data_IF_172630158639
#
_entry.id   IF_172630158639
#
_cell.length_a   1.000
_cell.length_b   1.000
_cell.length_c   1.000
_cell.angle_alpha   90.00
_cell.angle_beta   90.00
_cell.angle_gamma   90.00
#
_symmetry.space_group_name_H-M   'P 1'
#
loop_
_entity.id
_entity.type
_entity.pdbx_description
1 polymer ?
#
# COMPACT_ATOMS: atom_id res chain seq x y z
N UNK A 1 13.14 -13.04 -41.77
CA UNK A 1 13.91 -11.67 -41.06
C UNK A 1 14.95 -12.12 -40.45
N UNK A 2 16.12 -12.22 -41.22
CA UNK A 2 17.75 -12.25 -40.50
C UNK A 2 17.83 -11.27 -39.56
N UNK A 3 17.35 -10.18 -39.51
CA UNK A 3 17.99 -8.88 -39.10
C UNK A 3 17.27 -8.99 -37.64
N UNK A 4 15.87 -9.63 -37.63
CA UNK A 4 15.32 -9.44 -36.31
C UNK A 4 16.33 -11.03 -35.31
N UNK A 5 16.73 -12.30 -36.13
CA UNK A 5 17.41 -13.02 -35.29
C UNK A 5 18.54 -12.76 -34.48
N UNK A 6 19.50 -11.67 -35.26
CA UNK A 6 20.66 -11.00 -35.06
C UNK A 6 20.63 -9.83 -33.97
N UNK A 7 19.22 -9.39 -34.02
CA UNK A 7 19.18 -8.82 -33.30
C UNK A 7 18.98 -9.03 -32.05
N UNK A 8 18.24 -10.41 -31.99
CA UNK A 8 17.85 -10.59 -30.17
C UNK A 8 18.99 -11.50 -30.06
N UNK A 9 19.90 -11.93 -30.54
CA UNK A 9 21.47 -12.52 -30.59
C UNK A 9 22.46 -11.26 -29.61
N UNK A 10 22.58 -10.16 -30.54
CA UNK A 10 23.19 -8.78 -29.48
C UNK A 10 22.50 -8.59 -28.71
N UNK A 11 21.02 -9.00 -28.48
CA UNK A 11 20.21 -8.35 -27.08
C UNK A 11 20.73 -8.97 -25.65
N UNK A 12 20.77 -10.62 -25.86
CA UNK A 12 21.08 -11.43 -25.14
C UNK A 12 22.45 -11.41 -24.73
N UNK A 13 23.60 -11.42 -25.94
CA UNK A 13 24.82 -11.34 -25.62
C UNK A 13 25.24 -10.16 -24.45
N UNK A 14 24.41 -8.99 -24.90
CA UNK A 14 24.64 -7.54 -24.04
C UNK A 14 24.17 -7.62 -22.95
N UNK A 15 22.90 -8.98 -22.79
CA UNK A 15 22.39 -8.28 -20.94
C UNK A 15 23.46 -9.32 -20.19
N UNK A 16 24.14 -10.62 -21.12
CA UNK A 16 24.86 -11.70 -20.47
C UNK A 16 26.42 -11.15 -19.71
N UNK A 17 26.64 -10.05 -20.58
CA UNK A 17 28.06 -9.20 -20.42
C UNK A 17 27.71 -8.48 -19.01
N UNK A 18 26.70 -7.62 -19.63
CA UNK A 18 26.17 -6.30 -18.36
C UNK A 18 26.38 -7.79 -17.22
N UNK A 19 25.50 -8.95 -16.92
CA UNK A 19 25.31 -9.55 -15.67
C UNK A 19 26.88 -9.70 -15.21
N UNK A 20 27.37 -10.77 -16.26
CA UNK A 20 29.22 -10.65 -15.70
C UNK A 20 30.12 -9.83 -15.05
N UNK A 21 29.99 -8.36 -15.55
CA UNK A 21 30.07 -7.73 -15.42
C UNK A 21 30.42 -7.12 -13.85
N UNK A 22 29.18 -7.34 -12.84
CA UNK A 22 28.75 -6.93 -11.83
C UNK A 22 29.42 -7.43 -10.54
N UNK A 23 29.68 -6.73 -9.45
CA UNK A 23 30.68 -6.88 -8.57
C UNK A 23 30.31 -7.67 -7.25
N UNK A 24 28.90 -7.76 -7.77
CA UNK A 24 28.35 -9.50 -6.59
C UNK A 24 28.74 -10.58 -6.70
N UNK A 25 29.52 -11.13 -5.71
CA UNK A 25 29.74 -12.45 -5.18
C UNK A 25 27.95 -13.41 -5.10
N UNK A 26 27.88 -13.39 -6.11
CA UNK A 26 26.54 -14.29 -6.04
C UNK A 26 26.86 -16.46 -6.08
N UNK A 27 26.05 -16.75 -4.79
CA UNK A 27 25.70 -18.17 -4.65
C UNK A 27 25.16 -18.36 -5.74
N UNK A 28 25.48 -19.25 -6.48
CA UNK A 28 24.04 -19.82 -7.44
C UNK A 28 23.32 -20.00 -7.23
N UNK A 29 22.12 -19.96 -6.15
CA UNK A 29 21.25 -20.10 -5.36
C UNK A 29 19.96 -19.17 -5.93
N UNK A 30 19.36 -19.56 -7.32
CA UNK A 30 18.48 -18.56 -7.72
C UNK A 30 17.12 -18.91 -6.86
N UNK A 31 16.81 -17.99 -6.09
CA UNK A 31 15.73 -17.83 -5.50
C UNK A 31 15.13 -16.52 -6.29
N UNK A 32 13.35 -16.62 -5.89
CA UNK A 32 12.92 -15.89 -6.77
C UNK A 32 13.16 -14.37 -6.57
N UNK A 33 13.26 -13.74 -5.39
CA UNK A 33 13.90 -12.22 -5.13
C UNK A 33 14.87 -11.52 -5.42
N UNK A 34 15.89 -12.99 -6.18
CA UNK A 34 16.81 -12.45 -6.63
C UNK A 34 16.50 -12.06 -8.11
N UNK A 35 15.95 -12.48 -8.68
CA UNK A 35 15.08 -12.41 -10.75
C UNK A 35 15.46 -11.00 -10.65
N UNK A 36 14.59 -10.42 -9.39
CA UNK A 36 14.50 -8.16 -9.69
C UNK A 36 15.72 -7.70 -9.69
N UNK A 37 16.38 -7.86 -8.69
CA UNK A 37 17.98 -7.73 -8.94
C UNK A 37 18.50 -7.67 -9.82
N UNK A 38 18.04 -8.90 -10.66
CA UNK A 38 19.20 -8.84 -12.02
C UNK A 38 18.65 -8.28 -13.09
N UNK A 39 17.39 -7.97 -13.16
CA UNK A 39 16.77 -7.57 -14.08
C UNK A 39 16.53 -5.62 -14.22
N UNK A 40 17.18 -4.87 -13.04
CA UNK A 40 17.44 -3.72 -13.24
C UNK A 40 19.31 -3.74 -12.96
N UNK A 41 19.97 -4.49 -13.41
CA UNK A 41 20.92 -4.59 -13.72
C UNK A 41 21.59 -4.40 -15.64
N UNK A 42 20.41 -5.57 -15.92
CA UNK A 42 20.35 -5.79 -17.31
C UNK A 42 19.26 -4.85 -18.46
N UNK A 43 18.44 -4.65 -17.51
CA UNK A 43 17.31 -3.23 -18.24
C UNK A 43 17.36 -2.34 -17.37
N UNK A 44 17.43 -1.02 -18.25
CA UNK A 44 16.83 0.07 -17.85
C UNK A 44 15.48 0.26 -17.90
N UNK A 45 14.80 0.64 -16.48
CA UNK A 45 13.23 1.04 -15.93
C UNK A 45 12.86 1.96 -17.24
N UNK A 46 12.16 1.73 -17.75
CA UNK A 46 11.46 2.88 -18.47
C UNK A 46 10.11 3.44 -17.58
N UNK A 47 10.00 4.45 -17.48
CA UNK A 47 8.80 5.35 -16.49
C UNK A 47 7.54 4.35 -17.35
N UNK A 48 6.64 3.83 -16.95
CA UNK A 48 5.92 3.21 -18.08
C UNK A 48 4.42 4.81 -17.68
N UNK A 49 4.47 6.19 -19.16
CA UNK A 49 3.79 7.00 -19.18
C UNK A 49 2.26 6.33 -19.01
N UNK A 50 1.27 6.54 -18.91
CA UNK A 50 -0.25 5.99 -18.83
C UNK A 50 -1.16 6.93 -19.02
N UNK A 51 -1.20 7.32 -20.34
CA UNK A 51 -1.67 8.58 -20.90
C UNK A 51 -3.51 8.19 -21.10
N UNK A 52 -3.65 6.53 -21.21
CA UNK A 52 -4.89 6.05 -21.59
C UNK A 52 -5.60 5.43 -20.38
N UNK A 53 -5.99 6.27 -19.20
CA UNK A 53 -6.82 5.55 -18.13
C UNK A 53 -8.79 5.20 -18.94
N UNK A 54 -8.23 4.08 -20.04
CA UNK A 54 -9.90 3.83 -20.29
C UNK A 54 -10.46 2.89 -18.77
N UNK A 55 -10.25 3.10 -17.67
CA UNK A 55 -11.64 2.59 -16.97
C UNK A 55 -11.07 1.11 -16.52
N UNK A 56 -9.95 0.37 -17.06
CA UNK A 56 -9.90 -0.36 -16.73
C UNK A 56 -8.82 -0.52 -15.13
N UNK A 57 -9.30 -1.11 -13.97
CA UNK A 57 -8.91 -1.40 -12.77
C UNK A 57 -7.97 -2.06 -12.72
N UNK A 58 -6.84 -1.58 -12.66
CA UNK A 58 -5.81 -2.41 -12.48
C UNK A 58 -6.02 -3.06 -11.35
N UNK A 59 -5.96 -4.52 -10.88
CA UNK A 59 -6.87 -5.32 -10.20
C UNK A 59 -5.27 -5.42 -9.58
N UNK A 60 -4.54 -4.92 -8.58
CA UNK A 60 -3.15 -5.35 -8.12
C UNK A 60 -3.42 -6.65 -7.02
N UNK A 61 -2.88 -7.59 -7.83
CA UNK A 61 -2.89 -8.92 -6.67
C UNK A 61 -1.98 -9.22 -5.48
N UNK A 62 -1.86 -7.87 -4.94
CA UNK A 62 -0.98 -7.71 -4.26
C UNK A 62 -1.63 -7.38 -2.68
N UNK A 63 -1.87 -8.20 -1.73
CA UNK A 63 -2.73 -7.94 -0.15
C UNK A 63 -2.32 -6.34 -0.17
N UNK A 64 -3.71 -5.67 0.59
CA UNK A 64 -3.36 -4.65 0.92
C UNK A 64 -2.75 -4.45 1.91
N UNK A 65 -1.67 -3.46 1.93
CA UNK A 65 -0.91 -3.16 3.10
C UNK A 65 -1.89 -2.66 4.26
N UNK A 66 -1.39 -3.15 5.20
CA UNK A 66 -2.37 -2.65 6.58
C UNK A 66 -0.83 -2.18 7.66
N UNK A 67 -1.44 -1.01 8.40
CA UNK A 67 -0.93 -0.95 9.64
C UNK A 67 -1.60 -0.72 10.81
N UNK A 68 -0.89 -1.18 11.75
CA UNK A 68 -1.94 -0.53 13.05
C UNK A 68 -1.54 0.10 14.09
N UNK A 69 -2.37 1.27 14.52
CA UNK A 69 -2.26 2.39 14.81
C UNK A 69 -2.83 3.24 15.82
N UNK A 70 -2.71 3.56 16.94
CA UNK A 70 -3.32 4.56 17.53
C UNK A 70 -3.80 6.25 17.20
N UNK A 71 -4.57 6.63 17.21
CA UNK A 71 -4.28 7.94 16.96
C UNK A 71 -5.47 8.74 18.48
N UNK A 72 -4.52 10.01 18.56
CA UNK A 72 -4.90 10.67 19.58
C UNK A 72 -4.94 12.14 18.26
N UNK A 73 -6.15 12.89 19.11
CA UNK A 73 -6.15 14.40 19.01
C UNK A 73 -5.01 15.67 19.37
N UNK A 74 -5.16 16.96 18.73
CA UNK A 74 -3.99 17.74 19.16
C UNK A 74 -3.85 17.68 21.12
N UNK A 75 -5.18 17.64 21.70
CA UNK A 75 -5.39 17.70 22.90
C UNK A 75 -4.92 16.66 24.04
N UNK A 76 -3.94 15.64 22.95
CA UNK A 76 -4.10 14.67 23.74
C UNK A 76 -4.63 13.60 24.22
N UNK A 77 -6.02 13.38 23.46
CA UNK A 77 -7.34 12.79 23.49
C UNK A 77 -7.19 11.69 22.82
N UNK A 78 -7.61 10.80 23.81
CA UNK A 78 -7.70 9.06 22.85
C UNK A 78 -9.45 8.42 22.72
N UNK A 79 -8.99 7.77 21.54
CA UNK A 79 -10.45 7.27 21.05
C UNK A 79 -10.69 6.03 21.62
N UNK A 80 -11.56 5.90 22.18
CA UNK A 80 -12.33 4.56 22.90
C UNK A 80 -14.06 4.67 21.78
N UNK A 81 -14.18 3.36 21.40
CA UNK A 81 -15.57 2.72 21.27
C UNK A 81 -16.70 3.30 22.57
N UNK A 82 -17.60 4.00 22.60
CA UNK A 82 -18.88 3.98 23.74
C UNK A 82 -19.86 3.27 23.57
N UNK A 83 -20.21 3.39 22.57
CA UNK A 83 -21.72 2.44 21.69
C UNK A 83 -21.10 1.79 20.30
N UNK A 84 -21.95 0.61 20.37
CA UNK A 84 -21.25 -0.30 19.15
C UNK A 84 -20.60 0.32 18.19
N UNK A 85 -21.30 1.40 17.45
CA UNK A 85 -20.68 2.01 16.23
C UNK A 85 -20.55 3.40 16.48
N UNK A 86 -20.26 4.02 18.00
CA UNK A 86 -19.93 5.42 18.16
C UNK A 86 -18.38 5.39 18.79
N UNK A 87 -17.62 6.40 18.68
CA UNK A 87 -16.33 6.59 18.81
C UNK A 87 -16.59 8.23 19.92
N UNK A 88 -15.77 8.04 20.64
CA UNK A 88 -15.06 9.37 21.97
C UNK A 88 -14.23 9.58 22.07
N UNK A 89 -13.59 11.07 22.03
CA UNK A 89 -12.49 11.30 22.29
C UNK A 89 -12.55 11.43 23.82
N UNK A 90 -11.60 10.90 24.50
CA UNK A 90 -11.34 11.27 25.78
C UNK A 90 -10.06 11.19 26.44
N UNK A 91 -9.54 11.82 27.78
CA UNK A 91 -8.16 11.73 28.21
C UNK A 91 -8.57 10.59 29.66
N UNK A 92 -7.66 9.46 28.84
CA UNK A 92 -7.23 7.80 29.31
C UNK A 92 -6.14 8.40 30.25
N UNK A 93 -6.27 7.44 31.48
CA UNK A 93 -5.10 7.84 32.37
C UNK A 93 -5.26 6.02 32.80
N UNK A 94 -3.81 5.52 33.44
CA UNK A 94 -3.53 4.71 34.23
C UNK A 94 -4.30 3.43 33.64
N UNK A 95 -5.00 2.50 33.42
CA UNK A 95 -5.47 1.07 33.13
C UNK A 95 -6.36 1.19 32.50
N UNK A 96 -7.41 2.26 32.34
CA UNK A 96 -8.25 2.91 31.51
C UNK A 96 -7.75 3.10 29.66
N UNK A 97 -6.04 3.43 29.82
CA UNK A 97 -5.43 3.08 28.64
C UNK A 97 -5.43 2.22 27.72
N UNK A 98 -5.98 1.06 27.71
CA UNK A 98 -6.27 -0.06 27.47
C UNK A 98 -7.74 -0.10 26.73
N UNK A 99 -8.38 0.56 26.75
CA UNK A 99 -9.89 1.22 26.30
C UNK A 99 -9.70 1.84 24.98
N UNK A 100 -8.37 2.32 24.64
CA UNK A 100 -7.56 2.87 23.62
C UNK A 100 -8.33 2.06 21.75
N UNK A 101 -8.59 2.77 21.28
CA UNK A 101 -9.24 2.26 20.11
C UNK A 101 -7.89 1.59 19.08
N UNK A 102 -7.61 0.73 19.02
CA UNK A 102 -6.62 0.76 17.76
C UNK A 102 -7.16 0.18 16.26
N UNK A 103 -6.50 0.98 15.65
CA UNK A 103 -6.67 0.94 14.58
C UNK A 103 -6.00 0.08 13.62
N UNK A 104 -7.16 -0.73 12.36
CA UNK A 104 -6.40 -0.69 10.98
C UNK A 104 -6.49 -0.24 9.92
N UNK A 105 -5.12 0.40 9.60
CA UNK A 105 -5.22 1.68 8.71
C UNK A 105 -4.74 1.00 7.54
N UNK A 106 -5.63 0.62 6.46
CA UNK A 106 -5.53 -0.04 5.31
C UNK A 106 -4.99 1.07 3.66
N UNK A 107 -3.60 0.95 3.10
CA UNK A 107 -3.78 1.57 2.20
C UNK A 107 -3.94 1.53 0.89
N UNK A 108 -5.26 2.40 0.12
CA UNK A 108 -6.01 2.19 -0.61
C UNK A 108 -6.11 3.10 -2.15
N UNK A 109 -6.37 2.08 -2.79
CA UNK A 109 -6.14 3.09 -4.60
C UNK A 109 -7.17 4.12 -4.43
N UNK A 110 -6.73 5.43 -4.71
CA UNK A 110 -7.13 6.76 -4.87
C UNK A 110 -6.07 7.42 -5.33
N UNK A 111 -6.59 9.06 -5.34
CA UNK A 111 -5.38 10.06 -5.83
C UNK A 111 -4.42 10.28 -4.49
N UNK A 112 -3.13 10.14 -5.21
CA UNK A 112 -2.34 10.16 -4.04
C UNK A 112 -1.27 11.99 -4.84
N UNK A 113 -0.74 12.05 -3.76
CA UNK A 113 -0.02 13.23 -3.64
C UNK A 113 0.92 13.22 -2.90
N UNK A 114 2.46 14.13 -2.86
CA UNK A 114 3.63 13.96 -1.88
C UNK A 114 3.02 14.08 -0.76
N UNK A 115 1.97 14.81 -0.12
CA UNK A 115 1.69 15.02 1.10
C UNK A 115 0.08 14.38 1.33
N UNK A 116 -0.52 13.85 0.63
CA UNK A 116 -1.31 12.88 0.82
C UNK A 116 -1.87 11.29 0.68
N UNK A 117 -2.40 10.72 1.08
CA UNK A 117 -2.22 9.55 0.94
C UNK A 117 -3.86 8.58 0.92
N UNK A 118 -4.29 7.93 0.11
CA UNK A 118 -5.79 7.35 0.88
C UNK A 118 -5.87 5.91 1.27
N UNK A 119 -6.10 6.38 2.30
CA UNK A 119 -6.59 5.25 3.62
C UNK A 119 -7.93 4.61 4.22
N UNK A 120 -8.34 3.68 4.39
CA UNK A 120 -9.22 3.05 4.83
C UNK A 120 -8.89 3.16 6.34
N UNK A 121 -9.80 3.25 7.30
CA UNK A 121 -9.63 3.11 8.96
C UNK A 121 -10.40 2.06 9.26
N UNK A 122 -10.10 0.77 9.66
CA UNK A 122 -11.14 0.02 10.36
C UNK A 122 -10.97 -0.23 11.65
N UNK A 123 -11.59 -1.09 12.54
CA UNK A 123 -10.82 -1.17 14.13
C UNK A 123 -10.64 -2.71 13.97
N UNK A 124 -9.45 -3.21 14.77
CA UNK A 124 -8.87 -3.98 15.10
C UNK A 124 -9.39 -4.73 16.22
N UNK A 125 -9.44 -6.56 15.15
CA UNK A 125 -10.69 -7.22 15.26
C UNK A 125 -11.81 -7.04 15.33
N UNK A 126 -12.50 -5.94 14.68
CA UNK A 126 -14.03 -6.03 13.80
C UNK A 126 -13.96 -5.48 12.92
N UNK A 127 -15.13 -5.73 12.57
CA UNK A 127 -15.50 -5.58 11.12
C UNK A 127 -16.26 -4.12 11.08
N UNK A 128 -15.18 -3.16 11.63
CA UNK A 128 -16.07 -1.79 11.33
C UNK A 128 -15.14 -1.25 11.15
N UNK A 129 -15.85 -0.19 9.78
CA UNK A 129 -15.04 0.89 9.33
C UNK A 129 -15.54 2.16 9.56
N UNK A 130 -14.41 3.24 9.28
CA UNK A 130 -14.91 4.30 9.05
C UNK A 130 -15.54 4.95 7.75
N UNK A 131 -16.73 5.08 7.75
CA UNK A 131 -17.44 5.30 6.37
C UNK A 131 -18.49 7.32 6.85
N UNK A 132 -18.04 8.15 5.37
CA UNK A 132 -18.90 8.83 5.35
C UNK A 132 -19.95 8.88 4.19
N UNK A 133 -20.92 9.23 5.38
CA UNK A 133 -22.33 9.01 4.60
C UNK A 133 -23.28 10.77 4.43
N UNK A 134 -23.85 10.51 3.64
CA UNK A 134 -25.11 12.10 3.66
C UNK A 134 -26.51 11.40 4.44
N UNK A 135 -26.60 11.78 5.75
CA UNK A 135 -27.42 12.07 6.60
C UNK A 135 -28.64 13.27 6.55
N UNK A 136 -29.58 13.36 5.45
CA UNK A 136 -30.25 14.48 4.80
C UNK A 136 -28.99 15.25 3.81
N UNK A 137 -29.06 16.47 4.27
CA UNK A 137 -28.04 17.34 3.49
C UNK A 137 -26.55 17.70 4.06
N UNK A 138 -26.40 16.89 5.17
CA UNK A 138 -25.10 16.51 6.48
C UNK A 138 -24.40 15.31 5.75
N UNK A 139 -23.28 15.76 5.65
CA UNK A 139 -22.08 14.58 5.90
C UNK A 139 -21.66 14.31 6.57
N UNK A 140 -21.77 12.95 7.32
CA UNK A 140 -22.01 12.44 8.90
C UNK A 140 -20.77 10.91 8.52
N UNK A 141 -20.07 11.49 9.55
CA UNK A 141 -18.92 10.24 9.92
C UNK A 141 -19.90 9.34 10.38
N UNK A 142 -19.57 7.78 10.55
CA UNK A 142 -20.35 6.98 11.48
C UNK A 142 -18.99 5.60 10.92
N UNK A 143 -19.50 4.77 11.90
CA UNK A 143 -18.96 3.49 11.91
C UNK A 143 -19.94 2.37 11.45
N UNK A 144 -19.82 1.49 10.30
CA UNK A 144 -20.36 0.61 9.36
C UNK A 144 -19.76 -0.79 9.26
N UNK A 145 -20.44 -1.60 9.52
CA UNK A 145 -20.48 -2.69 9.39
C UNK A 145 -20.44 -3.50 8.20
N UNK A 146 -19.06 -4.40 7.95
CA UNK A 146 -19.22 -4.92 6.85
C UNK A 146 -19.06 -6.61 6.45
#
# INVERSE_FOLDING_TARGET
>A
DLNKSFRQVVSVIVAVEKLWNTPVPCPWTFQDEDLRTFFSFIFEEEPIFCDSWDGELIVADAPIRQLHCRLRDEQQKCLVLSDPCELKALHLNGQNINQQVVFSMSFVQGETSNNKIPVALGLKGKNLYLSCVMKGDTPTLQLESV
#
